data_IF_261292237062
#
_entry.id   IF_261292237062
#
_cell.length_a   1.000
_cell.length_b   1.000
_cell.length_c   1.000
_cell.angle_alpha   90.00
_cell.angle_beta   90.00
_cell.angle_gamma   90.00
#
_symmetry.space_group_name_H-M   'P 1'
#
loop_
_entity.id
_entity.type
_entity.pdbx_description
1 polymer ?
#
# COMPACT_ATOMS: atom_id res chain seq x y z
N UNK A 1 -18.79 13.92 20.14
CA UNK A 1 -17.98 13.77 19.11
C UNK A 1 -16.63 14.75 19.03
N UNK A 2 -16.55 15.68 19.43
CA UNK A 2 -15.54 16.07 19.27
C UNK A 2 -14.44 15.28 20.32
N UNK A 3 -14.78 14.80 21.83
CA UNK A 3 -13.71 14.44 22.39
C UNK A 3 -13.25 12.64 21.60
N UNK A 4 -14.09 12.21 20.99
CA UNK A 4 -14.00 11.02 19.79
C UNK A 4 -12.99 11.49 19.00
N UNK A 5 -13.17 12.46 18.25
CA UNK A 5 -11.90 12.67 17.18
C UNK A 5 -10.94 13.17 17.95
N UNK A 6 -10.52 13.98 18.89
CA UNK A 6 -9.15 14.16 19.77
C UNK A 6 -8.78 12.93 20.30
N UNK A 7 -9.75 11.60 20.44
CA UNK A 7 -9.35 10.57 21.49
C UNK A 7 -8.20 10.12 19.58
N UNK A 8 -9.35 9.80 18.78
CA UNK A 8 -8.82 8.84 17.21
C UNK A 8 -7.88 9.27 16.96
N UNK A 9 -7.82 10.55 16.70
CA UNK A 9 -6.34 11.68 15.99
C UNK A 9 -5.33 11.65 16.70
N UNK A 10 -5.09 11.49 18.24
CA UNK A 10 -4.31 11.62 18.94
C UNK A 10 -3.83 10.44 19.46
N UNK A 11 -4.34 10.03 20.65
CA UNK A 11 -3.82 8.20 21.63
C UNK A 11 -4.01 7.59 20.37
N UNK A 12 -5.40 7.02 20.01
CA UNK A 12 -5.07 5.81 19.23
C UNK A 12 -4.15 5.67 17.86
N UNK A 13 -4.09 6.46 17.25
CA UNK A 13 -2.92 7.10 15.91
C UNK A 13 -1.62 6.79 16.76
N UNK A 14 -1.16 7.08 18.10
CA UNK A 14 0.20 6.69 18.32
C UNK A 14 -0.32 5.15 18.65
N UNK A 15 -0.93 4.54 18.91
CA UNK A 15 -1.47 3.10 19.05
C UNK A 15 -1.36 2.35 17.95
N UNK A 16 -1.86 2.87 16.55
CA UNK A 16 -2.30 2.33 15.47
C UNK A 16 -0.46 2.13 14.88
N UNK A 17 0.16 3.35 14.92
CA UNK A 17 1.63 3.72 14.35
C UNK A 17 2.44 2.37 15.32
N UNK A 18 2.51 2.19 16.78
CA UNK A 18 3.23 1.18 17.24
C UNK A 18 3.04 0.00 17.00
N UNK A 19 1.38 -0.28 16.81
CA UNK A 19 1.45 -1.69 16.05
C UNK A 19 1.69 -1.90 15.08
N UNK A 20 1.66 -0.97 13.91
CA UNK A 20 2.37 -0.87 12.52
C UNK A 20 4.13 -1.24 12.43
N UNK A 21 4.41 -0.48 13.23
CA UNK A 21 5.76 -0.37 13.46
C UNK A 21 6.64 -1.84 13.79
N UNK A 22 6.19 -2.08 15.26
CA UNK A 22 6.14 -3.30 16.06
C UNK A 22 6.25 -4.34 15.17
N UNK A 23 5.16 -4.82 14.78
CA UNK A 23 4.30 -5.54 14.01
C UNK A 23 4.86 -5.69 12.28
N UNK A 24 5.35 -4.80 11.97
CA UNK A 24 6.13 -5.25 10.67
C UNK A 24 8.06 -5.47 10.85
N UNK A 25 8.53 -5.07 12.24
CA UNK A 25 9.45 -5.33 12.36
C UNK A 25 9.97 -6.66 12.41
N UNK A 26 8.60 -7.05 13.22
CA UNK A 26 7.98 -8.36 13.86
C UNK A 26 8.20 -9.41 12.82
N UNK A 27 7.31 -8.94 12.07
CA UNK A 27 7.29 -9.53 10.49
C UNK A 27 8.00 -10.06 9.51
N UNK A 28 9.37 -9.08 9.24
CA UNK A 28 10.29 -8.91 8.56
C UNK A 28 11.16 -9.97 9.46
N UNK A 29 11.49 -9.72 10.61
CA UNK A 29 12.44 -10.98 11.11
C UNK A 29 11.99 -12.15 11.75
N UNK A 30 10.60 -12.45 11.85
CA UNK A 30 9.95 -13.68 11.68
C UNK A 30 10.22 -14.24 10.29
N UNK A 31 9.88 -13.66 9.33
CA UNK A 31 10.02 -14.27 7.74
C UNK A 31 11.81 -14.20 7.26
N UNK A 32 12.29 -13.79 7.98
CA UNK A 32 13.86 -13.74 7.88
C UNK A 32 14.49 -14.86 8.35
N UNK A 33 14.24 -15.16 9.49
CA UNK A 33 14.48 -16.35 10.09
C UNK A 33 13.82 -18.15 9.86
N UNK A 34 12.15 -17.65 9.65
CA UNK A 34 11.91 -18.81 8.81
C UNK A 34 12.40 -19.70 7.57
N UNK A 35 12.72 -18.07 6.75
CA UNK A 35 13.49 -18.75 5.03
C UNK A 35 15.11 -18.74 5.80
N UNK A 36 15.72 -18.48 6.36
CA UNK A 36 16.70 -19.52 6.67
C UNK A 36 16.55 -20.51 6.95
N UNK A 37 15.78 -20.75 8.00
CA UNK A 37 15.29 -22.49 9.06
C UNK A 37 15.31 -23.20 7.96
N UNK A 38 14.09 -22.72 6.18
CA UNK A 38 13.62 -23.59 5.82
C UNK A 38 14.47 -23.41 4.28
N UNK A 39 15.08 -22.66 4.32
CA UNK A 39 16.04 -22.26 2.84
C UNK A 39 17.04 -21.31 2.92
N UNK A 40 18.24 -21.53 3.48
CA UNK A 40 19.43 -21.13 3.83
C UNK A 40 19.67 -20.61 2.34
N UNK A 41 19.74 -21.89 1.61
CA UNK A 41 20.12 -21.28 0.21
C UNK A 41 19.79 -20.37 -0.65
N UNK A 42 18.52 -20.35 -0.28
CA UNK A 42 17.47 -19.11 -0.94
C UNK A 42 18.31 -17.82 -1.19
N UNK A 43 18.91 -17.56 0.35
CA UNK A 43 19.40 -16.13 0.55
C UNK A 43 20.86 -15.91 0.46
N UNK A 44 21.19 -17.63 0.12
CA UNK A 44 22.80 -17.23 0.23
C UNK A 44 23.29 -16.61 -1.62
N UNK A 45 21.85 -16.67 -2.32
CA UNK A 45 21.90 -16.49 -4.02
C UNK A 45 21.54 -15.45 -3.96
N UNK A 46 21.54 -14.31 -3.13
CA UNK A 46 21.05 -12.87 -3.04
C UNK A 46 22.28 -12.32 -3.16
N UNK A 47 21.75 -11.55 -4.31
CA UNK A 47 22.92 -10.85 -5.32
C UNK A 47 22.80 -8.95 -5.34
N UNK A 48 23.04 -8.09 -4.54
CA UNK A 48 22.67 -6.80 -4.45
C UNK A 48 22.65 -6.02 -6.02
N UNK A 49 23.79 -6.40 -7.35
CA UNK A 49 23.19 -5.61 -8.20
C UNK A 49 21.79 -6.49 -9.08
N UNK A 50 21.81 -7.51 -8.83
CA UNK A 50 21.11 -8.48 -9.72
C UNK A 50 19.21 -8.03 -8.80
N UNK A 51 19.58 -7.82 -7.56
CA UNK A 51 18.04 -7.43 -7.02
C UNK A 51 17.92 -5.83 -7.21
N UNK A 52 18.40 -5.05 -7.54
CA UNK A 52 18.45 -3.64 -7.79
C UNK A 52 18.15 -3.39 -8.80
N UNK A 53 18.32 -4.27 -10.16
CA UNK A 53 18.13 -4.07 -10.85
C UNK A 53 16.64 -4.39 -11.40
N UNK A 54 16.41 -5.90 -10.70
CA UNK A 54 14.90 -6.19 -10.62
C UNK A 54 14.04 -5.24 -10.26
N UNK A 55 14.36 -5.07 -9.01
CA UNK A 55 13.97 -3.09 -8.34
C UNK A 55 13.29 -2.43 -9.39
N UNK A 56 14.28 -1.51 -9.79
CA UNK A 56 14.37 -0.64 -10.61
C UNK A 56 13.37 -0.83 -11.75
N UNK A 57 13.45 -1.60 -12.75
CA UNK A 57 12.77 -2.14 -13.76
C UNK A 57 11.61 -2.51 -13.03
N UNK A 58 10.99 -3.06 -12.42
CA UNK A 58 9.65 -3.32 -12.07
C UNK A 58 8.99 -2.09 -11.17
N UNK A 59 9.89 -1.31 -10.80
CA UNK A 59 9.01 0.41 -10.59
C UNK A 59 8.74 1.04 -11.91
N UNK A 60 9.12 1.18 -12.82
CA UNK A 60 8.71 1.07 -13.78
C UNK A 60 7.71 0.81 -14.98
N UNK A 61 6.68 1.50 -15.32
CA UNK A 61 5.35 0.86 -15.93
C UNK A 61 5.67 0.33 -17.01
N UNK A 62 5.00 -0.82 -17.58
CA UNK A 62 5.47 -1.26 -18.87
C UNK A 62 6.58 -1.67 -18.78
N UNK A 63 7.53 -1.88 -18.42
CA UNK A 63 9.26 -2.27 -18.53
C UNK A 63 9.22 -3.55 -18.56
N UNK A 64 8.46 -4.27 -17.58
CA UNK A 64 8.87 -5.61 -17.24
C UNK A 64 7.86 -6.52 -18.13
N UNK A 65 8.11 -7.70 -19.14
CA UNK A 65 6.64 -8.32 -19.40
C UNK A 65 5.67 -8.47 -19.03
N UNK A 66 5.55 -8.95 -17.55
CA UNK A 66 4.45 -8.76 -16.79
C UNK A 66 3.27 -7.60 -16.74
N UNK A 67 4.28 -6.54 -16.54
CA UNK A 67 3.64 -5.33 -16.79
C UNK A 67 2.71 -4.81 -18.05
N UNK A 68 3.89 -5.62 -19.64
CA UNK A 68 3.45 -5.66 -20.88
C UNK A 68 1.93 -6.39 -21.05
N UNK A 69 1.80 -7.44 -20.34
CA UNK A 69 1.25 -8.38 -20.56
C UNK A 69 -0.36 -8.05 -20.24
N UNK A 70 -0.98 -7.32 -19.39
CA UNK A 70 -1.96 -6.69 -18.86
C UNK A 70 -1.98 -5.21 -18.43
N UNK A 71 -2.43 -4.50 -19.67
CA UNK A 71 -1.97 -2.77 -19.62
C UNK A 71 -3.11 -2.15 -18.86
N UNK A 72 -4.50 -2.83 -18.59
CA UNK A 72 -5.15 -2.34 -17.67
C UNK A 72 -5.05 -2.52 -16.28
N UNK A 73 -4.06 -3.59 -15.78
CA UNK A 73 -3.94 -3.90 -14.27
C UNK A 73 -2.61 -2.91 -14.15
N UNK A 74 -1.80 -3.05 -15.16
CA UNK A 74 -0.77 -2.14 -14.66
C UNK A 74 -0.92 -0.24 -14.79
N UNK A 75 -1.82 -0.17 -15.41
CA UNK A 75 -2.21 1.38 -15.16
C UNK A 75 -2.91 1.33 -13.60
N UNK A 76 -3.63 0.84 -13.88
CA UNK A 76 -4.70 0.45 -12.71
C UNK A 76 -3.48 0.17 -11.00
N UNK A 77 -2.73 -0.88 -11.18
CA UNK A 77 -2.10 -0.38 -10.12
C UNK A 77 -0.81 0.11 -9.48
N UNK A 78 -0.18 0.98 -10.85
CA UNK A 78 0.87 2.21 -10.68
C UNK A 78 0.06 3.34 -10.38
N UNK A 79 -1.23 3.53 -11.30
CA UNK A 79 -2.14 4.58 -10.28
C UNK A 79 -2.79 4.51 -9.20
N UNK A 80 -3.03 3.23 -8.76
CA UNK A 80 -3.60 3.19 -6.91
C UNK A 80 -2.40 3.07 -5.99
N UNK A 81 -1.16 2.68 -6.17
CA UNK A 81 0.09 2.84 -5.01
C UNK A 81 0.84 4.04 -5.36
N UNK A 82 0.53 4.78 -6.46
CA UNK A 82 1.50 6.36 -6.32
C UNK A 82 0.01 7.01 -5.91
N UNK A 83 -0.99 6.70 -6.27
CA UNK A 83 -1.89 8.29 -5.80
C UNK A 83 -1.95 7.68 -4.34
N UNK A 84 -2.11 6.43 -3.95
CA UNK A 84 -2.10 6.26 -2.16
C UNK A 84 -1.17 6.85 -1.38
N UNK A 85 0.75 6.96 -1.99
CA UNK A 85 1.65 7.08 -1.15
C UNK A 85 1.64 9.14 -1.39
N UNK A 86 1.05 9.59 -2.21
CA UNK A 86 0.84 10.96 -2.89
C UNK A 86 -0.13 11.80 -1.67
N UNK A 87 -1.29 10.73 -1.73
CA UNK A 87 -2.29 11.28 -1.28
C UNK A 87 -2.18 11.17 0.53
N UNK A 88 -1.46 10.63 0.78
CA UNK A 88 -1.03 9.90 2.09
C UNK A 88 -0.05 10.73 3.04
N UNK A 89 0.80 10.79 1.96
CA UNK A 89 1.90 12.21 2.22
C UNK A 89 1.58 13.41 2.24
N UNK A 90 1.52 14.07 0.87
CA UNK A 90 0.85 14.88 0.73
C UNK A 90 -0.10 15.96 0.23
N UNK A 91 -1.56 15.19 0.82
CA UNK A 91 -2.53 15.80 1.15
C UNK A 91 -2.58 17.21 1.93
N UNK A 92 -2.78 17.88 1.79
CA UNK A 92 -2.91 19.50 2.61
C UNK A 92 -3.08 18.55 3.91
N UNK A 93 -4.52 17.56 4.60
CA UNK A 93 -4.70 17.99 5.40
C UNK A 93 -3.76 16.34 6.51
N UNK A 94 -2.87 15.61 5.71
CA UNK A 94 -2.14 14.82 6.14
C UNK A 94 -0.61 15.78 6.52
N UNK A 95 -0.53 17.12 5.48
CA UNK A 95 0.87 18.07 5.48
C UNK A 95 0.91 18.86 6.98
N UNK A 96 -0.33 19.41 7.26
CA UNK A 96 -0.61 19.76 8.78
C UNK A 96 -0.34 18.78 9.44
N UNK A 97 -0.80 17.73 9.86
CA UNK A 97 -0.41 16.49 10.70
C UNK A 97 0.93 16.49 10.70
N UNK A 98 2.05 16.32 9.42
CA UNK A 98 3.19 16.45 9.93
C UNK A 98 3.40 17.88 10.66
N UNK A 99 3.42 18.66 10.08
CA UNK A 99 3.78 19.88 11.04
C UNK A 99 3.23 19.93 12.63
N UNK A 100 2.20 19.33 12.53
CA UNK A 100 1.60 19.65 13.94
C UNK A 100 2.04 18.09 14.89
N UNK A 101 2.59 17.94 14.58
CA UNK A 101 2.91 16.29 15.87
C UNK A 101 4.62 16.26 15.25
N UNK A 102 5.67 16.67 14.13
CA UNK A 102 6.94 16.65 14.22
C UNK A 102 7.40 17.66 13.72
N UNK A 103 6.82 18.70 13.49
CA UNK A 103 7.18 20.04 12.93
C UNK A 103 8.04 20.13 11.83
N UNK A 104 7.53 19.03 10.87
CA UNK A 104 7.90 18.83 9.82
C UNK A 104 7.39 19.70 8.31
N UNK A 105 7.41 20.81 8.28
CA UNK A 105 7.33 21.12 6.50
C UNK A 105 7.31 20.64 5.09
N UNK A 106 6.29 19.89 4.61
CA UNK A 106 6.63 19.37 3.51
C UNK A 106 5.33 20.09 2.50
N UNK A 107 6.04 19.85 1.05
CA UNK A 107 5.36 20.54 0.28
C UNK A 107 3.56 19.91 0.16
N UNK A 108 2.72 20.63 -0.03
CA UNK A 108 1.16 19.82 -0.06
C UNK A 108 0.79 19.85 -1.41
N UNK A 109 0.34 18.82 -1.90
CA UNK A 109 -0.73 18.72 -3.40
C UNK A 109 -1.74 20.04 -3.12
N UNK A 110 -1.88 20.92 -4.42
CA UNK A 110 -2.85 21.69 -4.49
C UNK A 110 -4.41 20.31 -4.87
N UNK A 111 -5.66 21.16 -3.69
CA UNK A 111 -6.87 20.84 -3.27
C UNK A 111 -7.40 19.61 -4.43
N UNK A 112 -7.34 20.45 -5.68
CA UNK A 112 -8.09 19.97 -7.10
C UNK A 112 -7.17 18.51 -7.44
N UNK A 113 -5.75 18.91 -7.56
CA UNK A 113 -5.00 17.49 -7.70
C UNK A 113 -5.12 16.09 -6.74
N UNK A 114 -5.21 16.65 -5.58
CA UNK A 114 -5.56 15.34 -4.19
C UNK A 114 -7.37 14.89 -4.90
N UNK A 115 -8.01 15.70 -4.79
CA UNK A 115 -9.34 15.52 -5.05
C UNK A 115 -9.09 14.07 -6.19
N UNK A 116 -8.54 15.12 -7.35
CA UNK A 116 -8.97 13.76 -8.62
C UNK A 116 -7.73 12.57 -8.36
N UNK A 117 -6.80 12.89 -7.82
CA UNK A 117 -6.03 11.71 -7.17
C UNK A 117 -7.19 10.45 -6.38
N UNK A 118 -7.59 10.98 -5.24
CA UNK A 118 -8.12 10.59 -4.75
C UNK A 118 -9.77 9.63 -5.45
N UNK A 119 -10.10 10.24 -5.90
CA UNK A 119 -11.04 9.70 -7.21
C UNK A 119 -10.21 8.65 -8.05
N UNK A 120 -9.27 9.07 -8.87
CA UNK A 120 -8.63 7.79 -9.50
C UNK A 120 -8.30 6.77 -8.87
N UNK A 121 -7.54 6.57 -7.40
CA UNK A 121 -7.48 5.67 -6.51
C UNK A 121 -9.13 4.38 -6.48
N UNK A 122 -9.94 5.45 -5.97
CA UNK A 122 -10.93 4.53 -5.96
C UNK A 122 -11.36 4.07 -7.22
N UNK A 123 -11.56 4.76 -8.42
CA UNK A 123 -11.89 3.81 -9.68
C UNK A 123 -10.97 2.86 -9.86
N UNK A 124 -9.65 2.81 -9.67
CA UNK A 124 -8.58 2.32 -9.42
C UNK A 124 -9.11 0.48 -8.61
N UNK A 125 -9.46 1.06 -7.21
CA UNK A 125 -9.91 -0.02 -6.49
C UNK A 125 -11.57 -0.58 -7.06
N UNK A 126 -12.00 -0.06 -7.31
CA UNK A 126 -13.11 -0.67 -8.32
C UNK A 126 -13.09 -1.51 -9.38
N UNK A 127 -11.39 -0.83 -10.25
CA UNK A 127 -10.72 -1.90 -11.58
C UNK A 127 -10.35 -3.40 -10.85
N UNK A 128 -9.87 -3.35 -9.38
CA UNK A 128 -9.50 -4.66 -9.18
C UNK A 128 -10.64 -5.48 -8.75
N UNK A 129 -11.45 -5.07 -7.90
CA UNK A 129 -13.04 -5.47 -7.53
C UNK A 129 -13.60 -6.19 -8.51
N UNK A 130 -13.81 -5.42 -9.95
CA UNK A 130 -14.67 -5.93 -11.06
C UNK A 130 -13.90 -7.20 -11.70
N UNK A 131 -12.28 -6.79 -11.61
CA UNK A 131 -11.17 -7.80 -12.07
C UNK A 131 -11.46 -9.38 -11.67
N UNK A 132 -11.63 -9.19 -10.03
CA UNK A 132 -12.37 -10.50 -8.72
C UNK A 132 -12.86 -11.18 -9.25
N UNK A 133 -14.49 -10.23 -9.56
CA UNK A 133 -15.62 -10.97 -10.49
C UNK A 133 -15.44 -11.70 -11.84
N UNK A 134 -14.86 -10.89 -12.69
CA UNK A 134 -15.28 -10.84 -13.94
C UNK A 134 -13.90 -12.37 -14.90
N UNK A 135 -12.91 -11.70 -14.18
CA UNK A 135 -11.86 -12.33 -14.59
C UNK A 135 -12.10 -14.40 -14.13
N UNK A 136 -12.51 -15.57 -14.91
CA UNK A 136 -12.34 -16.88 -13.84
C UNK A 136 -11.18 -16.85 -13.56
N UNK A 137 -10.01 -17.09 -13.90
CA UNK A 137 -8.65 -17.23 -13.71
C UNK A 137 -8.65 -16.42 -12.48
N UNK A 138 -8.95 -15.58 -12.35
CA UNK A 138 -8.80 -14.55 -10.88
C UNK A 138 -9.95 -14.73 -9.44
N UNK A 139 -10.91 -14.74 -10.17
CA UNK A 139 -12.25 -15.81 -9.19
C UNK A 139 -11.50 -16.91 -8.84
N UNK A 140 -11.00 -18.24 -9.02
CA UNK A 140 -11.27 -18.81 -8.70
C UNK A 140 -10.00 -19.20 -7.51
N UNK A 141 -9.09 -18.03 -7.93
CA UNK A 141 -7.99 -18.15 -6.44
C UNK A 141 -8.59 -16.81 -5.54
N UNK A 142 -9.39 -16.52 -5.81
CA UNK A 142 -10.22 -14.88 -5.17
C UNK A 142 -10.57 -15.82 -3.21
N UNK A 143 -10.32 -15.09 -2.27
CA UNK A 143 -10.70 -15.59 -1.00
C UNK A 143 -11.11 -14.27 -0.21
N UNK A 144 -12.15 -14.15 1.11
CA UNK A 144 -12.55 -13.34 1.74
C UNK A 144 -11.47 -12.40 1.98
N UNK A 145 -10.15 -13.09 2.19
CA UNK A 145 -9.17 -12.02 2.93
C UNK A 145 -8.71 -11.37 1.97
N UNK A 146 -8.76 -11.36 0.78
CA UNK A 146 -8.40 -10.72 -0.33
C UNK A 146 -9.43 -9.30 -0.72
N UNK A 147 -10.66 -9.59 -0.43
CA UNK A 147 -11.95 -8.46 -0.57
C UNK A 147 -11.62 -7.71 1.06
N UNK A 148 -11.66 -8.28 1.90
CA UNK A 148 -11.04 -7.37 2.88
C UNK A 148 -10.10 -6.71 2.58
N UNK A 149 -9.07 -7.05 1.98
CA UNK A 149 -8.04 -6.55 2.22
C UNK A 149 -8.09 -4.80 0.77
N UNK A 150 -9.33 -5.06 0.30
CA UNK A 150 -9.50 -4.03 -0.62
C UNK A 150 -10.46 -3.50 -0.06
N UNK A 151 -11.02 -3.95 0.65
CA UNK A 151 -12.73 -3.01 1.48
C UNK A 151 -11.71 -1.65 1.91
N UNK A 152 -10.70 -2.55 3.11
CA UNK A 152 -9.70 -1.54 3.86
C UNK A 152 -9.03 -0.52 3.97
N UNK A 153 -8.59 -0.71 2.26
CA UNK A 153 -7.61 0.15 1.54
C UNK A 153 -8.53 1.18 0.98
N UNK A 154 -9.85 0.45 0.37
CA UNK A 154 -10.79 1.92 -0.09
C UNK A 154 -11.74 2.54 0.48
N UNK A 155 -11.69 2.29 1.96
CA UNK A 155 -12.23 2.96 3.08
C UNK A 155 -11.43 4.19 3.43
N UNK A 156 -10.89 4.63 3.79
CA UNK A 156 -9.54 5.61 3.85
C UNK A 156 -10.27 6.48 2.98
N UNK A 157 -10.18 6.11 1.16
CA UNK A 157 -10.03 7.29 0.33
C UNK A 157 -11.95 7.71 0.21
N UNK A 158 -12.49 6.46 0.28
CA UNK A 158 -14.28 6.92 0.47
C UNK A 158 -14.63 7.91 1.38
N UNK A 159 -14.03 7.84 2.64
CA UNK A 159 -14.49 8.45 3.66
C UNK A 159 -13.98 10.15 3.80
N UNK A 160 -12.78 10.36 3.53
CA UNK A 160 -11.80 11.52 2.96
C UNK A 160 -12.82 11.99 1.63
N UNK A 161 -12.85 11.50 0.56
CA UNK A 161 -13.38 12.06 -0.13
C UNK A 161 -14.73 13.22 0.20
N UNK A 162 -15.74 11.67 1.17
CA UNK A 162 -17.24 11.95 1.34
C UNK A 162 -16.92 13.81 2.60
N UNK A 163 -15.44 13.75 3.82
CA UNK A 163 -15.60 14.59 4.61
C UNK A 163 -14.97 15.65 3.29
N UNK A 164 -14.41 15.86 2.75
CA UNK A 164 -13.72 16.79 1.82
C UNK A 164 -15.10 17.78 1.09
N UNK A 165 -15.97 16.77 0.24
CA UNK A 165 -16.81 17.38 -0.17
C UNK A 165 -18.13 17.52 0.52
N UNK A 166 -18.43 17.58 1.89
CA UNK A 166 -19.40 17.76 2.78
C UNK A 166 -20.45 17.04 2.49
N UNK A 167 -20.01 15.96 2.11
CA UNK A 167 -21.24 14.45 2.13
C UNK A 167 -21.37 14.14 3.11
N UNK A 168 -22.61 14.26 4.05
CA UNK A 168 -23.19 14.16 5.58
C UNK A 168 -22.75 14.46 6.31
N UNK A 169 -22.20 14.61 7.82
CA UNK A 169 -21.70 14.71 8.93
C UNK A 169 -20.25 15.33 8.85
N UNK A 170 -19.58 15.93 8.43
CA UNK A 170 -18.31 16.43 7.98
C UNK A 170 -17.33 15.83 9.36
N UNK A 171 -17.69 16.25 10.55
CA UNK A 171 -17.23 15.47 12.01
C UNK A 171 -17.36 14.39 11.21
N UNK A 172 -18.19 13.07 11.18
CA UNK A 172 -18.50 12.05 11.25
C UNK A 172 -17.68 11.41 10.58
N UNK A 173 -17.34 11.81 9.30
CA UNK A 173 -16.76 11.37 8.36
C UNK A 173 -15.07 11.20 8.08
N UNK A 174 -14.66 12.91 8.94
CA UNK A 174 -13.35 12.64 9.14
C UNK A 174 -12.95 11.46 10.65
N UNK A 175 -14.07 11.20 11.32
CA UNK A 175 -13.46 10.37 12.65
C UNK A 175 -13.28 8.97 11.74
N UNK A 176 -14.32 8.51 10.84
CA UNK A 176 -14.45 7.64 9.82
C UNK A 176 -13.42 7.48 9.27
N UNK A 177 -12.93 8.43 8.32
CA UNK A 177 -11.42 8.06 7.52
C UNK A 177 -10.54 8.07 8.56
N UNK A 178 -10.05 8.63 9.47
CA UNK A 178 -9.30 8.63 10.96
C UNK A 178 -9.10 7.26 11.13
N UNK A 179 -10.22 6.46 12.08
CA UNK A 179 -10.37 4.77 12.15
C UNK A 179 -10.30 3.85 11.02
N UNK A 180 -10.45 4.47 9.94
CA UNK A 180 -10.54 3.62 8.55
C UNK A 180 -8.60 3.41 8.05
N UNK A 181 -8.18 4.92 8.26
CA UNK A 181 -6.70 4.60 8.36
C UNK A 181 -5.60 4.15 9.16
N UNK A 182 -6.39 4.10 10.29
CA UNK A 182 -5.51 3.33 11.56
C UNK A 182 -5.59 2.16 11.53
N UNK A 183 -7.21 1.70 11.18
CA UNK A 183 -7.41 0.21 10.97
C UNK A 183 -6.47 -0.58 10.07
N UNK A 184 -6.03 0.21 8.61
CA UNK A 184 -5.58 0.05 7.68
C UNK A 184 -4.16 -0.20 8.11
N UNK A 185 -3.65 0.68 9.21
CA UNK A 185 -2.15 0.58 9.29
C UNK A 185 -1.88 -0.64 10.37
N UNK A 186 -2.51 -0.91 10.80
CA UNK A 186 -2.72 -1.58 12.49
C UNK A 186 -2.42 -2.88 12.15
N UNK A 187 -3.32 -3.05 10.29
CA UNK A 187 -3.36 -4.23 9.59
C UNK A 187 -2.37 -4.94 8.85
N UNK A 188 -1.08 -3.47 8.30
CA UNK A 188 -0.55 -3.96 7.10
C UNK A 188 0.34 -5.18 7.54
N UNK A 189 0.86 -5.19 8.36
CA UNK A 189 1.83 -6.62 8.65
C UNK A 189 1.30 -7.87 9.20
N UNK A 190 0.16 -8.26 9.27
CA UNK A 190 -0.43 -9.05 9.46
C UNK A 190 -1.63 -9.69 8.57
N UNK A 191 -1.49 -9.19 7.26
CA UNK A 191 -2.65 -9.22 6.70
C UNK A 191 -2.15 -9.33 5.26
N UNK A 192 -2.87 -9.73 3.57
CA UNK A 192 -2.62 -9.50 2.34
C UNK A 192 -1.70 -8.25 2.36
N UNK A 193 -1.60 -7.07 2.90
CA UNK A 193 -0.93 -6.16 2.78
C UNK A 193 0.50 -5.88 3.33
N UNK A 194 0.43 -6.83 3.88
CA UNK A 194 1.83 -7.46 4.12
C UNK A 194 2.95 -7.13 2.83
N UNK A 195 2.39 -7.56 1.59
CA UNK A 195 3.53 -6.68 0.54
C UNK A 195 3.68 -5.74 0.37
N UNK A 196 3.20 -4.38 0.92
CA UNK A 196 4.31 -3.43 0.91
C UNK A 196 5.19 -3.78 1.57
N UNK A 197 5.57 -4.40 2.54
CA UNK A 197 6.69 -4.94 3.48
C UNK A 197 7.87 -5.46 2.78
N UNK A 198 7.43 -6.41 1.54
CA UNK A 198 8.11 -7.84 1.06
C UNK A 198 8.23 -7.63 -0.40
N UNK A 199 7.28 -6.68 -0.87
CA UNK A 199 7.55 -6.20 -2.48
C UNK A 199 9.16 -6.20 -2.83
N UNK A 200 10.13 -5.14 -1.82
CA UNK A 200 11.22 -5.02 -2.19
C UNK A 200 12.40 -6.62 -1.94
N UNK A 201 11.59 -7.31 -1.12
CA UNK A 201 12.76 -8.59 -0.92
C UNK A 201 12.29 -9.48 -1.89
N UNK A 202 11.23 -9.97 -1.95
CA UNK A 202 10.65 -10.74 -3.51
C UNK A 202 11.40 -10.35 -5.09
N UNK A 203 11.04 -9.18 -5.15
CA UNK A 203 12.03 -8.89 -6.12
C UNK A 203 13.36 -8.52 -5.84
N UNK A 204 13.87 -8.38 -5.25
CA UNK A 204 15.31 -8.75 -4.91
C UNK A 204 15.82 -10.23 -5.26
N UNK A 205 14.64 -10.99 -4.58
CA UNK A 205 15.54 -12.30 -4.56
C UNK A 205 15.08 -12.88 -6.37
N UNK A 206 13.89 -12.67 -6.50
CA UNK A 206 13.50 -12.76 -8.26
C UNK A 206 14.81 -12.65 -9.51
N UNK A 207 15.01 -11.08 -9.05
CA UNK A 207 16.84 -10.80 -9.87
C UNK A 207 17.56 -11.59 -9.34
N UNK A 208 18.00 -11.73 -8.43
CA UNK A 208 19.47 -12.89 -7.74
C UNK A 208 19.09 -13.90 -8.43
N UNK A 209 18.18 -14.74 -8.46
CA UNK A 209 17.80 -16.03 -9.12
C UNK A 209 17.94 -15.96 -10.83
N UNK A 210 17.07 -14.84 -11.38
CA UNK A 210 17.29 -15.27 -12.65
C UNK A 210 17.76 -14.48 -13.55
N UNK A 211 18.39 -13.52 -12.74
CA UNK A 211 19.61 -12.69 -13.61
C UNK A 211 20.84 -13.02 -13.30
N UNK A 212 21.40 -14.07 -11.68
CA UNK A 212 22.20 -14.32 -11.54
C UNK A 212 22.98 -15.45 -11.06
N UNK A 213 21.44 -16.33 -11.22
CA UNK A 213 21.98 -17.94 -11.41
C UNK A 213 21.41 -18.53 -13.06
N UNK A 214 20.39 -17.31 -13.58
CA UNK A 214 19.76 -18.39 -14.65
C UNK A 214 20.02 -17.68 -15.83
N UNK A 215 20.95 -16.78 -15.44
CA UNK A 215 21.51 -15.76 -16.62
C UNK A 215 20.16 -14.88 -17.45
N UNK A 216 18.64 -15.03 -16.86
CA UNK A 216 17.95 -14.81 -17.49
C UNK A 216 17.58 -13.21 -17.57
N UNK A 217 16.88 -12.57 -18.29
CA UNK A 217 16.34 -11.18 -17.98
C UNK A 217 15.11 -11.43 -17.50
N UNK A 218 14.59 -10.67 -15.92
CA UNK A 218 13.39 -10.77 -14.96
C UNK A 218 12.72 -9.24 -15.98
N UNK A 219 13.06 -8.97 -16.83
CA UNK A 219 12.33 -7.38 -17.08
C UNK A 219 11.97 -7.84 -18.61
#
# INVERSE_FOLDING_TARGET
>A
MTEIYTFVSGPLAWVAFGIFIIGSIYRLVSMYALAKAKDGSSLAYMSLPFGLRSILNWMIPFNTMGWKGDPLMTVATFVFHIGFLVVAVFLGAHVVLWDTNFGISIPSLPDVAGDIVSFAVIAACAIFAYRRIALPHVKGVTRGKDWFALIIVALPFITGVLAYHQVGPVLLMTILHVLAAELLLALIPFTRLSHALFVLFTRAYMGSEFGGVRNARDW
#
